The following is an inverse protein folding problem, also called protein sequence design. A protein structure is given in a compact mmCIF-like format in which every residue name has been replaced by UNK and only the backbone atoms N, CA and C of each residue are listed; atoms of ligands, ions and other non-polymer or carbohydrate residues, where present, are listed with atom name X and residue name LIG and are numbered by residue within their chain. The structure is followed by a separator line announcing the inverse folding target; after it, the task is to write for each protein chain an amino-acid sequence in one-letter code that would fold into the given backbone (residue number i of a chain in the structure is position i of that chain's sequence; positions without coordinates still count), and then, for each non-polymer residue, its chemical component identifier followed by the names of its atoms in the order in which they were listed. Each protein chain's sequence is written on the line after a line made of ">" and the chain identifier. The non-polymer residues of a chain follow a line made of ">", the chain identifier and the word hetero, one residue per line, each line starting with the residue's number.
data_IF_894871004525
#
_entry.id   IF_894871004525
#
_cell.length_a   1.000
_cell.length_b   1.000
_cell.length_c   1.000
_cell.angle_alpha   90.00
_cell.angle_beta   90.00
_cell.angle_gamma   90.00
#
_symmetry.space_group_name_H-M   'P 1'
#
loop_
_entity.id
_entity.type
_entity.pdbx_description
1 polymer ?
#
# COMPACT_ATOMS: atom_id res chain seq x y z
N UNK A 1 29.32 -13.52 53.01
CA UNK A 1 29.62 -12.68 52.19
C UNK A 1 30.82 -13.35 50.62
N UNK A 2 30.94 -14.51 50.72
CA UNK A 2 31.31 -15.49 49.62
C UNK A 2 30.25 -16.28 48.53
N UNK A 3 29.37 -16.66 49.40
CA UNK A 3 28.29 -17.40 48.29
C UNK A 3 27.43 -16.50 47.43
N UNK A 4 27.20 -15.05 47.34
CA UNK A 4 26.32 -14.07 46.73
C UNK A 4 27.55 -13.93 45.19
N UNK A 5 28.53 -14.02 45.60
CA UNK A 5 29.60 -13.99 44.07
C UNK A 5 29.64 -14.98 43.18
N UNK A 6 29.29 -16.23 43.93
CA UNK A 6 29.68 -17.62 43.18
C UNK A 6 27.95 -17.88 42.36
N UNK A 7 26.65 -16.94 42.81
CA UNK A 7 25.61 -16.53 42.24
C UNK A 7 25.44 -15.75 40.94
N UNK A 8 25.81 -14.56 41.45
CA UNK A 8 26.45 -13.32 39.93
C UNK A 8 27.07 -14.04 38.72
N UNK A 9 28.10 -14.82 39.13
CA UNK A 9 28.74 -15.94 38.17
C UNK A 9 28.43 -16.13 37.64
N UNK A 10 27.49 -17.59 38.18
CA UNK A 10 26.94 -18.35 37.34
C UNK A 10 25.46 -17.99 36.47
N UNK A 11 24.80 -16.77 36.87
CA UNK A 11 23.75 -15.99 36.47
C UNK A 11 24.32 -15.71 35.15
N UNK A 12 25.45 -14.89 34.72
CA UNK A 12 26.40 -14.04 34.15
C UNK A 12 26.65 -15.23 33.11
N UNK A 13 27.03 -16.63 33.19
CA UNK A 13 27.07 -17.52 32.13
C UNK A 13 26.35 -17.99 31.58
N UNK A 14 24.88 -17.62 32.26
CA UNK A 14 24.02 -18.43 31.97
C UNK A 14 23.27 -17.47 30.52
N UNK A 15 23.22 -16.06 30.60
CA UNK A 15 22.91 -15.43 30.05
C UNK A 15 23.74 -15.49 28.06
N UNK A 16 24.77 -15.65 28.22
CA UNK A 16 25.75 -15.39 27.04
C UNK A 16 25.57 -16.89 25.99
N UNK A 17 25.30 -17.74 26.75
CA UNK A 17 25.03 -19.19 26.28
C UNK A 17 23.71 -18.86 25.31
N UNK A 18 22.41 -18.34 25.86
CA UNK A 18 21.51 -17.86 25.24
C UNK A 18 21.51 -17.19 23.89
N UNK A 19 22.51 -16.34 24.41
CA UNK A 19 22.19 -15.31 23.14
C UNK A 19 23.14 -15.95 21.65
N UNK A 20 24.01 -16.57 21.85
CA UNK A 20 25.32 -17.06 20.65
C UNK A 20 24.11 -18.02 20.11
N UNK A 21 23.04 -19.06 20.52
CA UNK A 21 21.99 -19.71 19.97
C UNK A 21 20.90 -19.21 19.39
N UNK A 22 20.65 -17.91 19.64
CA UNK A 22 19.55 -17.39 18.95
C UNK A 22 19.77 -16.10 18.24
N UNK A 23 21.20 -15.49 17.82
CA UNK A 23 21.88 -14.63 17.12
C UNK A 23 21.55 -15.46 15.04
N UNK A 24 22.02 -16.78 14.93
CA UNK A 24 21.97 -17.19 13.72
C UNK A 24 20.72 -17.13 13.24
N UNK A 25 19.90 -17.20 14.12
CA UNK A 25 18.12 -17.61 13.52
C UNK A 25 17.43 -16.35 13.01
N UNK A 26 17.82 -15.27 13.79
CA UNK A 26 17.51 -13.88 13.39
C UNK A 26 17.98 -13.70 12.49
N UNK A 27 19.12 -13.72 12.10
CA UNK A 27 20.11 -13.14 10.61
C UNK A 27 19.53 -13.97 9.27
N UNK A 28 19.78 -15.44 9.66
CA UNK A 28 18.89 -16.31 8.52
C UNK A 28 17.66 -15.76 8.49
N UNK A 29 16.68 -15.61 8.86
CA UNK A 29 15.20 -15.32 8.84
C UNK A 29 15.27 -13.43 8.05
N UNK A 30 15.98 -12.27 8.70
CA UNK A 30 16.27 -11.42 7.40
C UNK A 30 17.02 -11.47 6.28
N UNK A 31 17.67 -13.09 5.69
CA UNK A 31 18.24 -12.89 4.71
C UNK A 31 17.15 -13.59 3.80
N UNK A 32 16.32 -14.00 4.14
CA UNK A 32 15.29 -14.92 3.38
C UNK A 32 14.19 -14.23 2.96
N UNK A 33 13.80 -13.26 4.20
CA UNK A 33 13.15 -12.29 3.85
C UNK A 33 13.50 -10.88 2.66
N UNK A 34 14.96 -10.90 2.56
CA UNK A 34 15.23 -9.81 1.57
C UNK A 34 15.68 -10.72 0.29
N UNK A 35 15.35 -12.00 0.42
CA UNK A 35 15.57 -12.63 -0.70
C UNK A 35 14.57 -13.02 -1.46
N UNK A 36 13.38 -13.05 -0.61
CA UNK A 36 11.85 -13.04 -1.19
C UNK A 36 11.13 -11.88 -1.42
N UNK A 37 11.95 -10.57 -0.76
CA UNK A 37 11.66 -9.79 -1.53
C UNK A 37 11.90 -8.92 -2.90
N UNK A 38 13.46 -9.31 -2.58
CA UNK A 38 14.37 -8.93 -3.71
C UNK A 38 13.65 -9.67 -5.11
N UNK A 39 12.95 -11.33 -5.03
CA UNK A 39 12.26 -11.91 -5.94
C UNK A 39 11.33 -11.17 -6.14
N UNK A 40 10.23 -10.65 -5.28
CA UNK A 40 9.44 -10.52 -5.49
C UNK A 40 9.87 -9.02 -6.62
N UNK A 41 10.15 -8.07 -5.98
CA UNK A 41 10.65 -6.88 -7.01
C UNK A 41 11.29 -7.39 -7.86
N UNK A 42 12.09 -8.24 -8.38
CA UNK A 42 12.74 -8.62 -9.85
C UNK A 42 11.15 -8.97 -10.43
N UNK A 43 10.52 -9.83 -9.91
CA UNK A 43 9.33 -10.50 -10.98
C UNK A 43 8.21 -9.44 -11.33
N UNK A 44 8.29 -7.93 -10.15
CA UNK A 44 7.19 -7.21 -10.33
C UNK A 44 8.28 -5.54 -11.32
N UNK A 45 8.97 -6.52 -12.50
CA UNK A 45 9.19 -5.55 -13.28
C UNK A 45 8.54 -3.71 -12.74
N UNK A 46 9.21 -3.02 -12.34
CA UNK A 46 8.75 -1.39 -12.43
C UNK A 46 9.00 -0.73 -13.45
N UNK A 47 8.39 -1.21 -14.55
CA UNK A 47 7.98 -0.42 -15.99
C UNK A 47 7.68 0.77 -15.08
N UNK A 48 8.40 1.99 -15.47
CA UNK A 48 8.19 3.29 -15.27
C UNK A 48 6.71 3.25 -16.38
N UNK A 49 5.48 4.16 -15.89
CA UNK A 49 4.41 4.24 -16.85
C UNK A 49 5.31 5.00 -17.96
N UNK A 50 5.40 4.92 -19.35
CA UNK A 50 5.54 5.58 -20.30
C UNK A 50 5.15 6.98 -20.19
N UNK A 51 6.02 8.11 -20.82
CA UNK A 51 4.80 9.52 -20.74
C UNK A 51 3.48 9.76 -21.41
N UNK A 52 3.24 8.47 -22.07
CA UNK A 52 2.01 8.11 -22.81
C UNK A 52 0.81 7.73 -21.75
N UNK A 53 1.24 6.99 -21.06
CA UNK A 53 0.05 6.00 -20.13
C UNK A 53 0.21 6.93 -18.59
N UNK A 54 1.12 7.87 -18.71
CA UNK A 54 1.06 8.79 -17.44
C UNK A 54 0.11 10.01 -18.04
N UNK A 55 -0.21 10.50 -19.09
CA UNK A 55 -0.56 11.87 -19.52
C UNK A 55 -2.38 10.98 -19.57
N UNK A 56 -2.24 9.64 -20.43
CA UNK A 56 -4.03 8.90 -20.55
C UNK A 56 -4.12 8.54 -18.85
N UNK A 57 -3.56 8.28 -17.58
CA UNK A 57 -3.93 7.96 -16.68
C UNK A 57 -4.19 9.84 -16.24
N UNK A 58 -3.56 10.63 -15.91
CA UNK A 58 -3.79 11.73 -15.69
C UNK A 58 -5.11 12.49 -16.19
N UNK A 59 -5.34 12.28 -17.14
CA UNK A 59 -6.54 12.80 -18.33
C UNK A 59 -7.75 12.08 -17.17
N UNK A 60 -7.84 10.67 -17.41
CA UNK A 60 -8.70 10.04 -16.85
C UNK A 60 -8.98 10.16 -14.83
N UNK A 61 -7.70 10.29 -14.12
CA UNK A 61 -8.03 11.23 -13.26
C UNK A 61 -8.33 12.77 -12.95
N UNK A 62 -8.37 13.38 -13.42
CA UNK A 62 -8.94 14.75 -13.98
C UNK A 62 -10.69 15.23 -14.65
N UNK A 63 -11.06 13.72 -15.24
CA UNK A 63 -12.32 13.56 -15.55
C UNK A 63 -13.37 13.04 -14.34
N UNK A 64 -12.40 12.42 -14.26
CA UNK A 64 -12.92 11.20 -12.30
C UNK A 64 -13.53 12.52 -11.12
N UNK A 65 -12.10 13.50 -11.24
CA UNK A 65 -12.43 14.57 -10.20
C UNK A 65 -13.65 15.37 -10.88
N UNK A 66 -13.77 15.90 -11.80
CA UNK A 66 -14.77 16.48 -11.92
C UNK A 66 -16.58 15.92 -12.31
N UNK A 67 -16.37 14.45 -12.38
CA UNK A 67 -18.04 13.78 -12.63
C UNK A 67 -17.97 13.79 -11.01
N UNK A 68 -17.22 13.20 -10.39
CA UNK A 68 -17.29 13.00 -9.04
C UNK A 68 -18.05 14.04 -8.21
N UNK A 69 -17.45 14.67 -7.84
CA UNK A 69 -18.21 16.52 -7.21
C UNK A 69 -20.02 16.85 -8.45
N UNK A 70 -20.00 16.16 -9.36
CA UNK A 70 -21.36 16.50 -10.08
C UNK A 70 -22.22 14.88 -9.62
N UNK A 71 -21.55 14.36 -9.39
CA UNK A 71 -22.47 12.90 -9.14
C UNK A 71 -22.93 13.63 -7.33
N UNK A 72 -21.86 13.76 -6.37
CA UNK A 72 -21.82 14.26 -5.22
C UNK A 72 -23.26 15.09 -4.94
N UNK A 73 -22.94 16.35 -5.63
CA UNK A 73 -24.09 17.84 -5.60
C UNK A 73 -25.67 16.79 -6.41
N UNK A 74 -25.96 15.95 -6.98
CA UNK A 74 -26.67 15.68 -7.30
C UNK A 74 -27.48 14.91 -6.29
N UNK A 75 -26.89 13.79 -5.89
CA UNK A 75 -27.22 12.77 -4.90
C UNK A 75 -27.59 13.90 -3.51
N UNK A 76 -27.36 14.27 -3.02
CA UNK A 76 -27.15 15.54 -1.77
C UNK A 76 -28.55 16.65 -2.26
N UNK A 77 -28.70 16.89 -4.04
CA UNK A 77 -29.98 17.74 -3.88
C UNK A 77 -31.65 16.63 -4.65
N UNK A 78 -30.98 14.64 -4.53
CA UNK A 78 -32.34 14.44 -5.01
C UNK A 78 -32.70 14.07 -3.08
N UNK A 79 -31.20 13.71 -2.13
CA UNK A 79 -31.72 13.60 -0.89
C UNK A 79 -30.61 14.29 -0.14
N UNK A 80 -31.29 14.96 0.91
CA UNK A 80 -30.49 16.37 1.08
C UNK A 80 -29.95 15.62 2.94
N UNK A 81 -30.27 14.48 3.08
CA UNK A 81 -30.15 14.05 4.41
C UNK A 81 -28.92 12.83 3.94
N UNK A 82 -28.89 12.74 3.10
CA UNK A 82 -27.96 11.61 2.45
C UNK A 82 -26.59 11.38 2.99
N UNK A 83 -25.87 10.25 3.90
CA UNK A 83 -24.78 10.25 4.67
C UNK A 83 -23.59 10.64 3.16
N UNK A 84 -22.30 11.21 4.29
CA UNK A 84 -20.63 10.76 3.17
C UNK A 84 -20.79 9.52 2.83
N UNK A 85 -20.58 8.93 4.19
CA UNK A 85 -20.25 7.21 3.75
C UNK A 85 -21.27 6.49 3.02
N UNK A 86 -22.13 6.80 2.31
CA UNK A 86 -23.59 6.87 1.36
C UNK A 86 -23.13 7.44 0.17
N UNK A 87 -22.66 8.91 0.05
CA UNK A 87 -22.30 9.35 -1.15
C UNK A 87 -21.01 8.59 -1.58
N UNK A 88 -19.53 8.38 -0.71
CA UNK A 88 -18.50 7.19 -0.93
C UNK A 88 -19.27 6.20 -1.55
N UNK A 89 -20.11 5.35 -1.03
CA UNK A 89 -20.23 4.10 -1.72
C UNK A 89 -20.71 4.14 -2.93
N UNK A 90 -21.82 5.03 -3.42
CA UNK A 90 -22.36 5.58 -4.85
C UNK A 90 -20.96 6.10 -5.66
N UNK A 91 -20.46 6.85 -5.12
CA UNK A 91 -18.75 7.10 -5.56
C UNK A 91 -18.05 5.97 -6.29
N UNK A 92 -17.92 4.58 -5.05
CA UNK A 92 -16.99 3.92 -5.32
C UNK A 92 -17.58 3.26 -6.90
N UNK A 93 -18.87 2.72 -6.53
CA UNK A 93 -19.35 2.06 -7.34
C UNK A 93 -19.59 2.94 -9.06
N UNK A 94 -19.57 3.85 -8.89
CA UNK A 94 -19.51 4.94 -10.35
C UNK A 94 -18.09 4.89 -10.78
N UNK A 95 -16.75 5.10 -9.69
CA UNK A 95 -15.74 5.20 -10.47
C UNK A 95 -15.54 4.39 -11.48
N UNK A 96 -15.14 3.05 -11.43
CA UNK A 96 -14.67 2.36 -12.60
C UNK A 96 -15.27 2.50 -13.91
N UNK A 97 -17.04 2.92 -14.15
CA UNK A 97 -17.72 3.39 -15.13
C UNK A 97 -16.92 4.51 -15.75
N UNK A 98 -16.95 5.78 -14.87
CA UNK A 98 -16.49 7.00 -15.25
C UNK A 98 -15.17 6.70 -16.05
N UNK A 99 -14.00 6.29 -15.51
CA UNK A 99 -13.21 5.70 -15.39
C UNK A 99 -12.78 4.96 -16.86
N UNK A 100 -13.65 4.64 -16.93
CA UNK A 100 -13.95 3.25 -18.23
C UNK A 100 -14.19 4.25 -19.59
N UNK A 101 -14.85 5.18 -19.29
CA UNK A 101 -15.40 6.21 -20.17
C UNK A 101 -14.35 7.15 -20.58
N UNK A 102 -13.91 7.83 -19.29
CA UNK A 102 -12.32 8.77 -19.39
C UNK A 102 -11.99 7.86 -20.38
N UNK A 103 -11.30 6.75 -20.21
CA UNK A 103 -10.15 6.11 -20.83
C UNK A 103 -10.40 6.51 -22.72
N UNK A 104 -11.58 6.04 -22.75
CA UNK A 104 -12.08 6.01 -24.30
C UNK A 104 -12.16 7.25 -24.51
N UNK A 105 -12.23 8.60 -24.38
CA UNK A 105 -12.15 10.03 -24.11
C UNK A 105 -10.59 10.29 -24.52
N UNK A 106 -10.19 10.14 -22.91
CA UNK A 106 -8.43 10.50 -23.48
C UNK A 106 -7.57 9.88 -24.55
N UNK A 107 -7.98 8.72 -25.04
CA UNK A 107 -7.45 7.79 -25.87
C UNK A 107 -7.57 8.60 -27.30
N UNK A 108 -8.87 9.00 -27.00
CA UNK A 108 -9.33 9.59 -28.78
C UNK A 108 -8.54 10.76 -28.63
N UNK A 109 -8.37 11.27 -27.57
CA UNK A 109 -8.18 13.09 -27.57
C UNK A 109 -6.24 12.91 -27.99
N UNK A 110 -5.80 11.78 -27.87
CA UNK A 110 -4.11 11.84 -28.08
C UNK A 110 -4.09 10.70 -29.19
N UNK A 111 -5.25 10.91 -30.17
CA UNK A 111 -4.66 10.95 -31.88
C UNK A 111 -4.51 11.64 -32.36
#
# INVERSE_FOLDING_TARGET
>A
MKEVRTLVDDLEHQESTRQVWQMPLAVGTLVVVGLVLGFFAMKMGSRAPSAAEAKSFSCQLDMWDKRSGEIERRLRQARPEISYSEIQMQLKIERPYVIAEAKVDCDARSK
#
